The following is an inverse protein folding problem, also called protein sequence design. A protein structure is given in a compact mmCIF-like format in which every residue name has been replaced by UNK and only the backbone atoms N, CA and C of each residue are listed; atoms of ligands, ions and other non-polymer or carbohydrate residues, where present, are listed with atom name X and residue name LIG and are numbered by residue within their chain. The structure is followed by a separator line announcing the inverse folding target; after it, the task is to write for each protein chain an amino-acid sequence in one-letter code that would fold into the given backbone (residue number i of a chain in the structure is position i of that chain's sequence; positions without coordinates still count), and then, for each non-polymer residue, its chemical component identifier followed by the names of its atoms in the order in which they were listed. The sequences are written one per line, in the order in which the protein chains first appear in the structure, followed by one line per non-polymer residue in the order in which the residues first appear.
data_IF_070262367744
#
_entry.id   IF_070262367744
#
_cell.length_a   1.000
_cell.length_b   1.000
_cell.length_c   1.000
_cell.angle_alpha   90.00
_cell.angle_beta   90.00
_cell.angle_gamma   90.00
#
_symmetry.space_group_name_H-M   'P 1'
#
loop_
_entity.id
_entity.type
_entity.pdbx_description
1 polymer ?
#
# COMPACT_ATOMS: atom_id res chain seq x y z
N UNK A 1 -12.72 6.33 1.32
CA UNK A 1 -11.55 6.60 0.39
C UNK A 1 -11.77 5.57 -0.99
N UNK A 2 -11.34 6.37 -2.14
CA UNK A 2 -11.73 5.52 -3.34
C UNK A 2 -10.26 5.76 -4.50
N UNK A 3 -9.54 4.72 -5.14
CA UNK A 3 -8.44 4.68 -5.17
C UNK A 3 -8.35 4.41 -6.73
N UNK A 4 -7.57 5.16 -7.92
CA UNK A 4 -7.13 5.18 -8.77
C UNK A 4 -5.66 5.15 -9.08
N UNK A 5 -5.51 4.41 -9.03
CA UNK A 5 -3.92 3.69 -9.45
C UNK A 5 -2.75 3.87 -10.27
N UNK A 6 -3.34 4.48 -11.57
CA UNK A 6 -3.45 4.47 -13.30
C UNK A 6 -3.97 5.60 -14.10
N UNK A 7 -3.54 6.52 -13.66
CA UNK A 7 -3.73 7.49 -14.66
C UNK A 7 -2.23 7.46 -15.27
N UNK A 8 -3.00 7.66 -16.39
CA UNK A 8 -1.62 8.18 -17.29
C UNK A 8 -0.83 9.09 -17.80
N UNK A 9 0.34 9.24 -17.28
CA UNK A 9 1.01 10.79 -17.62
C UNK A 9 2.18 10.71 -18.33
N UNK A 10 2.31 11.47 -19.10
CA UNK A 10 3.74 11.72 -20.38
C UNK A 10 4.15 12.84 -20.05
N UNK A 11 5.44 13.30 -20.57
CA UNK A 11 6.09 14.73 -20.58
C UNK A 11 5.67 15.10 -21.84
N UNK A 12 4.88 14.81 -22.83
CA UNK A 12 4.37 15.10 -23.97
C UNK A 12 3.11 15.48 -23.84
N UNK A 13 1.76 15.31 -22.78
CA UNK A 13 0.56 15.09 -22.63
C UNK A 13 0.27 16.80 -22.43
N UNK A 14 -0.17 16.97 -22.68
CA UNK A 14 -1.06 18.44 -22.39
C UNK A 14 -1.87 18.63 -21.01
N UNK A 15 -1.03 19.63 -20.20
CA UNK A 15 -1.39 19.56 -18.65
C UNK A 15 -2.48 19.95 -18.31
N UNK A 16 -3.33 20.46 -19.32
CA UNK A 16 -5.24 21.19 -18.98
C UNK A 16 -5.52 19.43 -19.42
N UNK A 17 -5.37 19.11 -20.03
CA UNK A 17 -6.20 17.46 -20.48
C UNK A 17 -6.28 16.57 -18.89
N UNK A 18 -4.61 16.62 -18.64
CA UNK A 18 -4.71 15.72 -17.35
C UNK A 18 -5.36 16.40 -15.92
N UNK A 19 -5.28 17.60 -16.07
CA UNK A 19 -6.14 18.31 -14.81
C UNK A 19 -7.25 18.28 -15.19
N UNK A 20 -7.70 18.00 -16.27
CA UNK A 20 -9.46 17.79 -16.54
C UNK A 20 -9.80 16.50 -15.86
N UNK A 21 -8.89 15.37 -16.38
CA UNK A 21 -8.90 14.20 -15.93
C UNK A 21 -9.13 14.06 -14.40
N UNK A 22 -8.25 14.35 -14.04
CA UNK A 22 -8.03 14.60 -12.58
C UNK A 22 -9.37 15.55 -11.86
N UNK A 23 -10.10 16.73 -12.39
CA UNK A 23 -10.88 17.18 -11.49
C UNK A 23 -11.77 16.44 -11.80
N UNK A 24 -12.23 15.35 -12.79
CA UNK A 24 -13.76 14.78 -13.25
C UNK A 24 -13.26 13.30 -12.44
N UNK A 25 -12.28 13.02 -11.91
CA UNK A 25 -12.00 11.50 -11.23
C UNK A 25 -12.72 12.28 -10.06
N UNK A 26 -12.03 13.10 -9.53
CA UNK A 26 -12.53 13.78 -8.03
C UNK A 26 -14.01 14.07 -8.05
N UNK A 27 -14.57 14.61 -8.52
CA UNK A 27 -16.38 14.91 -8.66
C UNK A 27 -16.59 13.33 -8.67
N UNK A 28 -16.36 12.47 -9.36
CA UNK A 28 -16.73 11.15 -9.37
C UNK A 28 -16.15 10.67 -7.97
N UNK A 29 -16.05 10.86 -7.04
CA UNK A 29 -15.48 10.81 -5.59
C UNK A 29 -14.01 9.80 -5.36
N UNK A 30 -13.04 9.82 -6.72
CA UNK A 30 -12.17 9.12 -6.35
C UNK A 30 -10.93 10.50 -5.42
N UNK A 31 -10.55 10.20 -4.58
CA UNK A 31 -9.49 10.69 -3.52
C UNK A 31 -7.97 10.62 -3.64
N UNK A 32 -7.43 9.22 -4.13
CA UNK A 32 -6.61 9.35 -4.26
C UNK A 32 -6.15 8.83 -5.39
N UNK A 33 -5.33 9.37 -6.43
CA UNK A 33 -4.65 8.97 -7.56
C UNK A 33 -3.54 8.85 -7.94
N UNK A 34 -2.97 7.94 -8.77
CA UNK A 34 -2.04 8.08 -8.84
C UNK A 34 -1.15 7.87 -10.43
N UNK A 35 -0.66 8.93 -11.07
CA UNK A 35 -0.20 9.51 -12.06
C UNK A 35 0.82 8.38 -12.42
N UNK A 36 0.71 7.27 -13.32
CA UNK A 36 1.65 6.69 -14.02
C UNK A 36 2.44 7.08 -15.14
N UNK A 37 3.47 7.31 -14.72
CA UNK A 37 4.87 6.99 -15.92
C UNK A 37 4.81 5.50 -16.18
N UNK A 38 5.25 5.60 -17.93
CA UNK A 38 5.26 4.01 -18.35
C UNK A 38 6.94 4.52 -18.59
N UNK A 39 8.27 3.27 -18.13
CA UNK A 39 9.00 3.26 -18.52
C UNK A 39 9.57 2.12 -19.20
N UNK A 40 10.23 2.08 -20.50
CA UNK A 40 10.00 0.59 -21.23
C UNK A 40 11.96 0.95 -21.67
N UNK A 41 12.19 -0.63 -22.03
CA UNK A 41 14.05 -0.65 -21.94
C UNK A 41 14.46 -0.97 -20.36
N UNK A 42 16.15 -0.43 -20.64
CA UNK A 42 17.21 -0.60 -19.58
C UNK A 42 17.55 0.19 -18.88
N UNK A 43 17.10 0.27 -17.37
CA UNK A 43 17.18 1.66 -16.31
C UNK A 43 18.70 2.65 -16.64
N UNK A 44 18.09 4.10 -16.65
CA UNK A 44 19.17 4.95 -16.82
C UNK A 44 20.44 4.68 -15.67
N UNK A 45 21.54 5.11 -15.78
CA UNK A 45 22.55 5.02 -14.23
C UNK A 45 22.13 6.14 -13.42
N UNK A 46 20.94 7.30 -13.91
CA UNK A 46 20.62 8.08 -12.85
C UNK A 46 18.98 7.99 -12.81
N UNK A 47 18.19 7.51 -12.00
CA UNK A 47 17.21 7.57 -12.35
C UNK A 47 16.00 8.64 -10.88
N UNK A 48 15.39 9.61 -12.16
CA UNK A 48 14.49 10.40 -11.26
C UNK A 48 13.14 10.43 -11.93
N UNK A 49 12.46 10.98 -10.74
CA UNK A 49 11.02 11.08 -10.94
C UNK A 49 10.43 11.77 -11.98
N UNK A 50 9.55 11.50 -13.30
CA UNK A 50 9.82 12.37 -14.62
C UNK A 50 8.26 13.16 -14.26
N UNK A 51 7.57 12.74 -13.16
CA UNK A 51 6.28 13.47 -12.66
C UNK A 51 6.53 14.39 -11.90
N UNK A 52 6.19 15.71 -12.28
CA UNK A 52 6.49 17.05 -11.75
C UNK A 52 6.04 17.32 -10.10
N UNK A 53 6.19 17.86 -9.15
CA UNK A 53 5.95 17.96 -7.74
C UNK A 53 6.67 19.11 -7.34
N UNK A 54 5.49 19.98 -7.18
CA UNK A 54 4.28 20.61 -7.38
C UNK A 54 3.94 20.53 -8.95
N UNK A 55 2.32 20.20 -9.27
CA UNK A 55 1.93 20.13 -10.29
C UNK A 55 1.73 21.45 -11.01
N UNK A 56 1.42 21.35 -12.60
CA UNK A 56 1.90 23.25 -13.08
C UNK A 56 0.05 23.26 -13.23
N UNK A 57 -0.68 22.81 -12.04
CA UNK A 57 -1.79 23.30 -12.03
C UNK A 57 -2.77 23.03 -10.58
N UNK A 58 -3.15 23.68 -10.44
CA UNK A 58 -4.16 23.49 -8.85
C UNK A 58 -5.00 21.82 -8.73
N UNK A 59 -4.82 21.51 -7.83
CA UNK A 59 -5.65 20.13 -7.72
C UNK A 59 -6.98 20.30 -6.87
N UNK A 60 -7.61 19.52 -7.33
CA UNK A 60 -9.00 19.54 -6.69
C UNK A 60 -8.67 19.41 -4.93
N UNK A 61 -9.47 20.32 -3.94
CA UNK A 61 -9.16 20.04 -2.34
C UNK A 61 -8.99 18.96 -1.74
N UNK A 62 -9.68 17.42 -2.07
CA UNK A 62 -9.96 16.53 -1.42
C UNK A 62 -8.99 15.42 -2.21
N UNK A 63 -7.87 15.53 -3.15
CA UNK A 63 -7.33 15.10 -4.15
C UNK A 63 -5.60 15.17 -3.56
N UNK A 64 -5.38 13.73 -3.32
CA UNK A 64 -4.09 13.63 -3.71
C UNK A 64 -3.58 12.45 -3.98
N UNK A 65 -2.31 13.25 -5.02
CA UNK A 65 -1.75 12.85 -5.89
C UNK A 65 -0.75 11.84 -5.63
N UNK A 66 0.17 10.63 -6.07
CA UNK A 66 0.77 9.60 -6.20
C UNK A 66 1.45 9.75 -7.28
N UNK A 67 2.78 9.72 -7.38
CA UNK A 67 4.00 9.35 -8.33
C UNK A 67 4.17 7.53 -8.72
N UNK A 68 3.70 6.69 -9.76
CA UNK A 68 3.74 5.95 -9.99
C UNK A 68 4.46 5.35 -11.13
N UNK A 69 5.78 4.58 -10.96
CA UNK A 69 6.12 4.31 -12.59
C UNK A 69 6.16 2.79 -12.95
N UNK A 70 5.58 2.73 -13.85
CA UNK A 70 5.40 0.74 -14.39
C UNK A 70 6.35 0.85 -15.48
N UNK A 71 7.10 0.05 -14.64
CA UNK A 71 8.38 -0.84 -15.72
C UNK A 71 7.92 -1.89 -16.85
N UNK A 72 8.15 -1.81 -18.10
CA UNK A 72 7.82 -2.96 -18.75
C UNK A 72 9.05 -4.13 -18.63
N UNK A 73 8.56 -5.24 -18.70
CA UNK A 73 9.74 -5.96 -17.85
C UNK A 73 9.20 -7.34 -19.13
N UNK A 74 10.97 -7.24 -19.86
CA UNK A 74 10.99 -8.43 -20.75
C UNK A 74 12.33 -9.35 -20.09
N UNK A 75 13.37 -8.90 -19.99
CA UNK A 75 13.86 -9.86 -19.25
C UNK A 75 14.56 -9.53 -17.74
N UNK A 76 13.89 -10.81 -16.76
CA UNK A 76 14.27 -10.19 -15.38
C UNK A 76 15.85 -10.07 -14.95
N UNK A 77 17.06 -10.15 -15.54
CA UNK A 77 18.21 -10.30 -15.58
C UNK A 77 18.90 -8.76 -16.04
N UNK A 78 17.90 -8.23 -16.26
CA UNK A 78 18.61 -6.51 -16.63
C UNK A 78 18.01 -5.76 -15.25
N UNK A 79 17.16 -6.24 -14.28
CA UNK A 79 16.94 -4.84 -13.95
C UNK A 79 17.55 -4.78 -12.16
N UNK A 80 18.80 -4.81 -11.89
CA UNK A 80 19.42 -4.52 -11.09
C UNK A 80 19.26 -3.16 -10.11
N UNK A 81 18.71 -2.29 -10.55
CA UNK A 81 18.53 -0.97 -10.23
C UNK A 81 16.95 -1.26 -9.62
N UNK A 82 16.30 -2.11 -9.44
CA UNK A 82 14.50 -1.92 -9.01
C UNK A 82 14.19 -1.25 -7.78
N UNK A 83 15.41 -1.45 -6.59
CA UNK A 83 15.49 -0.94 -5.26
C UNK A 83 15.37 0.45 -5.36
N UNK A 84 16.86 0.81 -6.31
CA UNK A 84 16.63 2.48 -6.60
C UNK A 84 15.26 3.09 -7.09
N UNK A 85 14.74 2.10 -8.03
CA UNK A 85 13.72 2.66 -9.18
C UNK A 85 12.24 3.01 -7.81
N UNK A 86 12.25 1.81 -7.22
CA UNK A 86 11.40 1.59 -5.93
C UNK A 86 11.42 2.92 -5.47
N UNK A 87 12.38 3.34 -4.75
CA UNK A 87 13.11 4.00 -3.77
C UNK A 87 12.22 5.80 -4.15
N UNK A 88 12.55 6.14 -5.97
CA UNK A 88 12.32 6.96 -6.18
C UNK A 88 10.57 7.46 -6.94
N UNK A 89 10.12 6.46 -6.73
CA UNK A 89 8.13 6.45 -7.33
C UNK A 89 7.59 6.16 -5.63
N UNK A 90 6.44 6.67 -5.73
CA UNK A 90 5.23 6.08 -4.75
C UNK A 90 4.91 4.98 -4.69
N UNK A 91 4.20 4.51 -5.84
CA UNK A 91 4.45 3.00 -6.08
C UNK A 91 5.04 2.39 -7.31
N UNK A 92 5.46 1.51 -7.65
CA UNK A 92 6.13 0.64 -8.54
C UNK A 92 5.45 -0.59 -8.84
N UNK A 93 4.98 -0.56 -10.37
CA UNK A 93 4.72 -1.24 -11.05
C UNK A 93 5.67 -2.29 -11.89
N UNK A 94 4.81 -3.56 -12.05
CA UNK A 94 5.65 -4.42 -13.42
C UNK A 94 4.95 -4.75 -14.55
N UNK A 95 4.82 -4.30 -16.09
CA UNK A 95 3.91 -4.96 -16.93
C UNK A 95 4.96 -6.10 -17.67
N UNK A 96 4.57 -7.10 -16.98
CA UNK A 96 5.75 -8.51 -18.14
C UNK A 96 5.01 -8.51 -19.25
N UNK A 97 5.90 -8.48 -20.44
CA UNK A 97 5.62 -9.53 -21.65
C UNK A 97 6.01 -10.80 -22.59
N UNK A 98 6.53 -11.28 -21.26
CA UNK A 98 6.41 -12.90 -21.57
C UNK A 98 6.75 -13.51 -20.74
N UNK A 99 6.43 -15.09 -20.80
CA UNK A 99 6.06 -15.87 -19.59
C UNK A 99 7.23 -15.78 -18.46
N UNK A 100 8.55 -15.99 -18.73
CA UNK A 100 9.79 -16.15 -17.91
C UNK A 100 9.41 -14.39 -16.94
N UNK A 101 9.39 -13.64 -17.59
CA UNK A 101 9.04 -11.93 -17.17
C UNK A 101 7.96 -12.34 -15.72
N UNK A 102 6.67 -12.54 -16.59
CA UNK A 102 5.83 -13.01 -15.41
C UNK A 102 5.96 -13.54 -14.50
N UNK A 103 6.54 -14.99 -14.35
CA UNK A 103 6.98 -15.73 -13.57
C UNK A 103 7.56 -15.02 -12.31
N UNK A 104 8.81 -14.31 -13.14
CA UNK A 104 9.86 -13.52 -11.92
C UNK A 104 9.27 -12.33 -11.18
N UNK A 105 8.16 -11.51 -12.10
CA UNK A 105 7.27 -11.00 -11.22
C UNK A 105 6.22 -11.16 -9.91
N UNK A 106 6.11 -12.65 -10.23
CA UNK A 106 5.23 -13.42 -9.46
C UNK A 106 5.92 -14.10 -7.79
N UNK A 107 7.16 -14.22 -8.42
CA UNK A 107 7.48 -15.27 -7.45
C UNK A 107 9.15 -14.85 -6.84
N UNK A 108 9.99 -14.17 -8.09
CA UNK A 108 11.56 -13.86 -7.68
C UNK A 108 11.56 -12.29 -7.10
N UNK A 109 10.99 -11.61 -8.02
CA UNK A 109 11.14 -10.04 -7.92
C UNK A 109 10.49 -9.56 -6.33
N UNK A 110 10.77 -8.70 -5.50
CA UNK A 110 9.86 -8.58 -4.51
C UNK A 110 9.68 -6.09 -4.30
N UNK A 111 10.54 -5.86 -5.05
CA UNK A 111 10.32 -4.30 -4.52
C UNK A 111 9.30 -3.45 -5.55
N UNK A 112 8.38 -4.47 -6.20
CA UNK A 112 6.89 -4.14 -6.72
C UNK A 112 5.76 -4.46 -5.94
N UNK A 113 5.03 -3.23 -6.33
CA UNK A 113 3.47 -3.50 -5.22
C UNK A 113 2.16 -4.14 -6.44
N UNK A 114 2.62 -3.64 -7.89
CA UNK A 114 1.38 -4.25 -8.41
C UNK A 114 1.98 -4.99 -9.80
N UNK A 115 1.36 -5.78 -10.46
CA UNK A 115 1.55 -6.55 -11.88
C UNK A 115 0.15 -5.58 -12.60
N UNK A 116 1.02 -5.03 -13.33
CA UNK A 116 0.13 -3.90 -14.10
C UNK A 116 -0.08 -4.95 -15.80
N UNK A 117 -0.78 -5.51 -15.95
CA UNK A 117 -0.82 -6.08 -17.37
C UNK A 117 -1.60 -5.57 -18.44
N UNK A 118 -1.20 -5.44 -19.60
CA UNK A 118 -1.86 -4.99 -20.70
C UNK A 118 -2.63 -6.60 -21.32
N UNK A 119 -3.90 -6.53 -21.14
CA UNK A 119 -4.91 -7.60 -21.12
C UNK A 119 -5.46 -7.12 -22.24
N UNK A 120 -5.40 -6.53 -23.33
CA UNK A 120 -5.40 -6.10 -24.98
C UNK A 120 -4.92 -7.12 -25.56
N UNK A 121 -3.96 -8.08 -25.05
CA UNK A 121 -2.87 -8.81 -25.68
C UNK A 121 -2.96 -9.90 -25.84
N UNK A 122 -2.36 -10.76 -27.11
CA UNK A 122 -2.81 -12.43 -26.76
C UNK A 122 -1.52 -12.74 -25.89
N UNK A 123 -1.41 -13.30 -24.98
CA UNK A 123 -0.22 -13.78 -24.25
C UNK A 123 0.28 -15.12 -24.67
N UNK A 124 1.73 -15.73 -25.00
CA UNK A 124 1.93 -17.00 -25.69
C UNK A 124 1.96 -17.68 -23.94
N UNK A 125 1.36 -17.52 -23.16
CA UNK A 125 0.73 -18.42 -21.83
C UNK A 125 -0.52 -18.54 -20.98
N UNK A 126 -0.79 -19.48 -20.55
CA UNK A 126 -2.11 -19.17 -19.78
C UNK A 126 -1.21 -18.77 -18.33
N UNK A 127 -2.46 -18.03 -17.44
CA UNK A 127 -2.75 -17.62 -16.26
C UNK A 127 -2.98 -19.18 -15.44
N UNK A 128 -1.43 -19.37 -14.62
CA UNK A 128 -1.67 -20.36 -13.76
C UNK A 128 -2.01 -20.34 -12.04
N UNK A 129 -3.01 -20.55 -11.58
CA UNK A 129 -2.95 -20.05 -9.97
C UNK A 129 -1.89 -19.63 -9.49
N UNK A 130 -0.86 -20.85 -8.92
CA UNK A 130 0.04 -20.87 -8.29
C UNK A 130 1.27 -19.83 -8.50
N UNK A 131 1.35 -18.96 -9.40
CA UNK A 131 2.61 -18.09 -9.64
C UNK A 131 1.72 -16.72 -9.18
N UNK A 132 0.50 -16.29 -9.26
CA UNK A 132 -0.67 -15.37 -9.19
C UNK A 132 -0.73 -15.77 -7.29
N UNK A 133 -1.14 -16.53 -6.72
CA UNK A 133 -1.40 -16.48 -5.53
C UNK A 133 0.23 -16.74 -4.82
N UNK A 134 1.11 -17.04 -5.43
CA UNK A 134 2.55 -16.80 -4.50
C UNK A 134 2.54 -14.94 -4.76
N UNK A 135 2.58 -14.22 -5.81
CA UNK A 135 2.54 -13.31 -5.52
C UNK A 135 1.47 -12.26 -4.63
N UNK A 136 0.05 -12.95 -4.41
CA UNK A 136 -0.78 -11.89 -3.78
C UNK A 136 -0.70 -12.11 -2.26
N UNK A 137 -0.11 -13.74 -2.03
CA UNK A 137 0.01 -14.28 -0.55
C UNK A 137 1.50 -12.74 -0.43
N UNK A 138 2.30 -12.56 -1.14
CA UNK A 138 3.61 -11.81 -0.47
C UNK A 138 3.32 -10.33 -0.59
N UNK A 139 1.87 -10.32 -0.67
CA UNK A 139 1.55 -8.40 -0.60
C UNK A 139 1.04 -7.83 -1.78
N UNK A 140 1.68 -8.44 -3.28
CA UNK A 140 1.71 -7.56 -4.59
C UNK A 140 0.24 -7.73 -5.12
N UNK A 141 -0.81 -7.59 -5.48
CA UNK A 141 -1.50 -7.19 -6.07
C UNK A 141 -2.01 -7.06 -7.63
N UNK A 142 -2.69 -7.80 -8.16
CA UNK A 142 -2.87 -7.83 -10.06
C UNK A 142 -3.93 -6.88 -10.46
N UNK A 143 -3.41 -5.84 -11.25
CA UNK A 143 -4.55 -4.84 -11.42
C UNK A 143 -4.89 -4.91 -12.84
N UNK A 144 -5.71 -5.03 -12.96
CA UNK A 144 -6.81 -4.86 -13.80
C UNK A 144 -7.23 -3.51 -14.67
N UNK A 145 -7.50 -2.69 -15.56
CA UNK A 145 -7.06 -1.41 -16.08
C UNK A 145 -8.07 -1.69 -16.60
N UNK A 146 -9.59 -1.02 -16.54
CA UNK A 146 -11.30 -1.06 -17.19
C UNK A 146 -11.10 -0.62 -18.35
N UNK A 147 -9.92 0.88 -18.32
CA UNK A 147 -10.17 1.40 -19.66
C UNK A 147 -9.48 1.03 -21.23
N UNK A 148 -8.47 -0.47 -20.31
CA UNK A 148 -8.22 -0.89 -21.79
C UNK A 148 -9.53 -1.46 -22.32
N UNK A 149 -10.86 -2.01 -22.03
CA UNK A 149 -11.81 -2.80 -22.53
C UNK A 149 -12.83 -2.05 -23.22
N UNK A 150 -12.64 -0.38 -22.94
CA UNK A 150 -13.54 0.34 -23.48
C UNK A 150 -13.11 1.59 -24.92
N UNK A 151 -11.69 0.85 -25.14
CA UNK A 151 -11.24 0.87 -26.53
C UNK A 151 -11.99 0.51 -27.68
N UNK A 152 -12.02 1.08 -28.91
CA UNK A 152 -12.58 0.88 -29.77
C UNK A 152 -12.48 -0.75 -30.77
N UNK A 153 -11.24 -0.67 -30.83
CA UNK A 153 -10.77 -1.53 -30.82
C UNK A 153 -11.28 -3.01 -30.83
N UNK A 154 -12.32 -4.19 -31.48
CA UNK A 154 -13.02 -5.66 -31.09
C UNK A 154 -11.94 -6.53 -30.52
N UNK A 155 -11.17 -6.73 -31.31
CA UNK A 155 -10.08 -7.81 -31.37
C UNK A 155 -9.00 -7.82 -29.71
N UNK A 156 -8.75 -6.46 -29.27
CA UNK A 156 -8.57 -6.07 -27.91
C UNK A 156 -9.10 -5.68 -27.02
N UNK A 157 -10.61 -5.92 -26.99
CA UNK A 157 -11.78 -5.99 -26.18
C UNK A 157 -11.96 -7.68 -25.90
N UNK A 158 -11.73 -8.31 -26.94
CA UNK A 158 -12.06 -9.47 -26.66
C UNK A 158 -11.19 -10.54 -26.02
N UNK A 159 -9.99 -9.98 -26.01
CA UNK A 159 -8.61 -10.39 -25.58
C UNK A 159 -8.39 -10.37 -24.15
N UNK A 160 -8.67 -8.58 -23.51
CA UNK A 160 -9.10 -8.36 -22.38
C UNK A 160 -9.71 -9.00 -21.73
N UNK A 161 -11.22 -9.51 -22.26
CA UNK A 161 -12.21 -10.20 -21.74
C UNK A 161 -11.58 -11.79 -21.07
N UNK A 162 -11.60 -12.33 -22.32
CA UNK A 162 -10.60 -13.78 -22.17
C UNK A 162 -9.58 -13.96 -21.09
N UNK A 163 -8.82 -12.76 -21.06
CA UNK A 163 -7.56 -12.53 -20.06
C UNK A 163 -8.25 -12.23 -18.43
N UNK A 164 -8.96 -11.36 -18.50
CA UNK A 164 -9.47 -10.86 -17.30
C UNK A 164 -10.32 -12.21 -16.49
N UNK A 165 -11.01 -13.02 -17.48
CA UNK A 165 -11.73 -14.03 -16.84
C UNK A 165 -10.84 -15.23 -16.60
N UNK A 166 -9.47 -15.25 -17.14
CA UNK A 166 -8.87 -16.13 -16.84
C UNK A 166 -8.25 -15.95 -15.60
N UNK A 167 -7.68 -14.67 -15.37
CA UNK A 167 -7.19 -14.25 -13.67
C UNK A 167 -7.92 -14.64 -13.05
N UNK A 168 -9.54 -13.82 -12.99
CA UNK A 168 -10.23 -13.80 -11.92
C UNK A 168 -10.81 -15.07 -11.24
N UNK A 169 -10.66 -16.27 -12.84
CA UNK A 169 -10.34 -18.17 -12.53
C UNK A 169 -9.28 -18.13 -11.43
N UNK A 170 -7.78 -17.90 -12.13
CA UNK A 170 -6.92 -18.48 -11.77
C UNK A 170 -7.06 -17.98 -10.04
N UNK A 171 -7.28 -16.46 -9.67
CA UNK A 171 -6.92 -15.93 -8.57
C UNK A 171 -8.33 -16.25 -7.25
N UNK A 172 -9.51 -16.43 -8.02
CA UNK A 172 -10.76 -16.89 -7.57
C UNK A 172 -10.90 -15.45 -7.04
N UNK A 173 -10.66 -14.16 -7.56
CA UNK A 173 -11.23 -12.63 -7.69
C UNK A 173 -10.16 -12.30 -6.22
N UNK A 174 -9.33 -12.83 -6.01
CA UNK A 174 -8.68 -12.23 -4.61
C UNK A 174 -7.49 -11.33 -5.54
N UNK A 175 -7.03 -10.32 -4.67
CA UNK A 175 -5.69 -9.69 -4.82
C UNK A 175 -5.64 -8.89 -5.61
N UNK A 176 -7.08 -8.49 -6.50
CA UNK A 176 -7.12 -7.67 -7.27
C UNK A 176 -7.02 -6.11 -7.20
N UNK A 177 -6.54 -5.43 -8.11
CA UNK A 177 -6.78 -3.75 -8.12
C UNK A 177 -7.40 -3.65 -9.17
N UNK A 178 -8.39 -2.52 -9.14
CA UNK A 178 -9.06 -1.94 -10.24
C UNK A 178 -8.33 -0.53 -10.39
N UNK A 179 -8.32 -0.43 -12.13
CA UNK A 179 -7.94 1.55 -12.07
C UNK A 179 -8.05 1.81 -13.57
N UNK A 180 -8.02 2.71 -13.87
CA UNK A 180 -8.47 3.48 -15.10
C UNK A 180 -7.82 3.14 -16.40
N UNK A 181 -6.69 3.21 -16.12
CA UNK A 181 -5.88 3.52 -17.61
C UNK A 181 -6.49 4.22 -18.60
N UNK A 182 -7.82 5.50 -18.21
CA UNK A 182 -7.99 6.15 -19.13
C UNK A 182 -7.06 6.91 -19.74
N UNK A 183 -7.36 7.01 -21.20
CA UNK A 183 -6.00 8.43 -21.68
C UNK A 183 -6.91 9.40 -21.88
N UNK A 184 -7.75 9.50 -21.64
CA UNK A 184 -9.12 10.43 -21.78
C UNK A 184 -10.03 10.49 -20.58
N UNK A 185 -10.77 12.16 -20.49
CA UNK A 185 -11.80 12.16 -19.10
C UNK A 185 -13.11 11.05 -19.75
N UNK A 186 -13.23 10.79 -21.33
CA UNK A 186 -14.03 10.34 -21.98
C UNK A 186 -14.00 8.70 -20.79
N UNK A 187 -12.64 8.21 -20.78
CA UNK A 187 -12.51 6.95 -20.66
C UNK A 187 -13.01 6.94 -19.54
N UNK A 188 -12.99 7.60 -18.28
CA UNK A 188 -13.22 7.58 -16.73
C UNK A 188 -14.56 6.95 -16.48
N UNK A 189 -14.73 6.18 -15.20
CA UNK A 189 -16.12 5.66 -14.85
C UNK A 189 -16.47 5.83 -13.65
N UNK A 190 -17.85 6.00 -13.17
CA UNK A 190 -18.06 6.01 -11.84
C UNK A 190 -17.74 4.69 -11.05
N UNK A 191 -17.61 4.47 -9.78
CA UNK A 191 -17.46 3.36 -9.12
C UNK A 191 -18.55 2.24 -9.29
N UNK A 192 -19.39 3.02 -8.97
CA UNK A 192 -20.60 2.30 -9.28
C UNK A 192 -20.98 1.36 -10.69
N UNK A 193 -20.78 2.62 -11.75
CA UNK A 193 -20.47 1.36 -13.06
C UNK A 193 -19.01 0.51 -13.43
N UNK A 194 -18.13 0.73 -12.61
CA UNK A 194 -17.18 0.25 -13.09
C UNK A 194 -17.41 -1.21 -11.92
N UNK A 195 -17.89 -1.20 -10.86
CA UNK A 195 -18.71 -2.56 -10.14
C UNK A 195 -19.16 -3.69 -10.73
N UNK A 196 -20.24 -3.04 -12.11
CA UNK A 196 -21.40 -3.39 -12.78
C UNK A 196 -20.51 -3.99 -14.16
N UNK A 197 -19.22 -3.81 -14.67
CA UNK A 197 -18.51 -4.14 -15.79
C UNK A 197 -17.67 -5.21 -14.96
N UNK A 198 -17.25 -4.87 -13.78
CA UNK A 198 -16.61 -6.37 -13.69
C UNK A 198 -17.91 -7.46 -13.01
N UNK A 199 -18.84 -7.31 -12.32
CA UNK A 199 -19.72 -8.49 -12.78
C UNK A 199 -19.95 -8.92 -13.91
N UNK A 200 -19.91 -8.26 -14.89
CA UNK A 200 -20.10 -8.91 -16.53
C UNK A 200 -18.99 -9.36 -16.79
N UNK A 201 -17.54 -9.24 -15.93
CA UNK A 201 -16.27 -9.89 -16.19
C UNK A 201 -15.86 -11.36 -15.26
N UNK A 202 -17.34 -11.58 -14.42
CA UNK A 202 -17.68 -12.67 -13.91
C UNK A 202 -16.69 -12.54 -12.02
N UNK A 203 -16.63 -11.07 -11.76
CA UNK A 203 -16.17 -11.49 -10.62
C UNK A 203 -17.40 -10.66 -9.18
N UNK A 204 -17.12 -11.57 -8.42
CA UNK A 204 -18.53 -11.13 -7.41
C UNK A 204 -18.10 -9.68 -7.17
N UNK A 205 -19.63 -9.14 -6.59
CA UNK A 205 -19.61 -8.17 -5.94
C UNK A 205 -18.63 -7.59 -4.90
N UNK A 206 -18.76 -8.83 -3.79
CA UNK A 206 -17.51 -8.27 -2.36
C UNK A 206 -16.23 -8.18 -3.30
N UNK A 207 -15.71 -9.32 -3.94
CA UNK A 207 -14.38 -9.15 -4.64
C UNK A 207 -14.12 -8.00 -5.46
N UNK A 208 -15.64 -7.08 -6.54
CA UNK A 208 -15.09 -6.09 -6.92
C UNK A 208 -15.10 -4.39 -5.85
N UNK A 209 -15.59 -4.55 -4.90
CA UNK A 209 -15.55 -3.69 -3.69
C UNK A 209 -14.28 -3.56 -3.07
N UNK A 210 -13.97 -4.80 -2.99
CA UNK A 210 -12.68 -5.35 -2.07
C UNK A 210 -11.65 -4.72 -3.11
N UNK A 211 -11.95 -4.40 -4.38
CA UNK A 211 -10.88 -4.55 -5.43
C UNK A 211 -10.48 -2.97 -5.45
N UNK A 212 -11.07 -2.18 -5.68
CA UNK A 212 -11.13 -0.72 -5.31
C UNK A 212 -11.42 0.35 -3.89
N UNK A 213 -11.51 -0.56 -3.12
CA UNK A 213 -11.41 0.09 -1.81
C UNK A 213 -10.01 -0.89 -0.77
N UNK A 214 -10.01 -1.83 -0.14
CA UNK A 214 -9.23 -2.90 0.42
C UNK A 214 -7.96 -2.97 0.40
N UNK A 215 -7.85 -3.20 -1.34
CA UNK A 215 -6.58 -3.63 -1.98
C UNK A 215 -5.74 -2.61 -2.19
N UNK A 216 -6.27 -1.33 -3.05
CA UNK A 216 -5.93 -0.19 -3.63
C UNK A 216 -5.00 0.53 -1.90
N UNK A 217 -5.89 0.50 -0.75
CA UNK A 217 -5.69 1.04 0.74
C UNK A 217 -3.83 0.24 1.06
N UNK A 218 -4.64 -1.08 0.87
CA UNK A 218 -3.36 -2.13 1.24
C UNK A 218 -1.78 -1.69 0.30
N UNK A 219 -2.07 -1.34 -0.54
CA UNK A 219 -0.74 -1.30 -1.51
C UNK A 219 -0.69 0.57 -1.20
N UNK A 220 -0.77 1.64 -1.21
CA UNK A 220 -1.18 2.58 -1.01
C UNK A 220 -0.08 2.69 0.22
N UNK A 221 -0.75 2.27 1.53
CA UNK A 221 0.04 2.42 2.95
C UNK A 221 0.81 1.63 2.72
N UNK A 222 1.16 0.57 2.29
CA UNK A 222 2.26 -0.53 2.89
C UNK A 222 3.45 0.38 1.57
N UNK A 223 3.26 0.61 0.33
CA UNK A 223 4.48 1.76 -0.10
C UNK A 223 4.65 2.50 0.81
N UNK A 224 3.85 3.47 1.17
CA UNK A 224 4.12 4.79 2.36
C UNK A 224 4.71 4.15 3.02
N UNK A 225 4.69 2.99 3.85
CA UNK A 225 5.60 2.58 5.03
C UNK A 225 6.56 2.15 4.39
N UNK A 226 6.80 1.24 3.92
CA UNK A 226 8.15 1.02 3.50
C UNK A 226 9.38 2.20 2.82
N UNK A 227 8.64 4.34 2.53
CA UNK A 227 9.36 4.93 2.43
C UNK A 227 9.71 5.57 3.53
N UNK A 228 8.68 5.63 4.60
CA UNK A 228 8.98 6.15 5.72
C UNK A 228 9.37 5.98 6.83
N UNK A 229 9.23 4.13 6.73
CA UNK A 229 9.76 3.60 7.90
C UNK A 229 11.25 2.81 7.82
N UNK A 230 11.77 2.56 8.76
CA UNK A 230 12.86 1.80 9.05
C UNK A 230 12.60 0.29 9.50
N UNK A 231 12.16 -0.67 8.81
CA UNK A 231 12.24 -1.99 9.53
C UNK A 231 11.07 -2.42 10.00
N UNK A 232 9.79 -1.56 9.82
CA UNK A 232 8.49 -1.59 10.38
C UNK A 232 8.26 -0.60 11.80
N UNK A 233 9.36 0.45 12.03
CA UNK A 233 9.40 1.25 12.73
C UNK A 233 9.20 2.99 12.01
N UNK A 234 8.22 3.53 12.51
CA UNK A 234 7.68 4.48 11.87
C UNK A 234 7.90 5.83 12.81
N UNK A 235 8.85 6.85 12.77
CA UNK A 235 9.67 7.73 13.34
C UNK A 235 8.02 8.95 13.36
N UNK A 236 7.29 9.24 14.40
CA UNK A 236 6.06 10.16 14.03
C UNK A 236 6.54 11.51 14.79
N UNK A 237 7.04 12.62 14.19
CA UNK A 237 7.19 13.38 14.59
C UNK A 237 5.83 14.27 14.74
N UNK A 238 5.55 14.10 16.05
CA UNK A 238 4.24 15.14 16.15
C UNK A 238 4.63 16.65 15.94
N UNK A 239 4.25 17.59 14.93
CA UNK A 239 4.03 18.80 14.74
C UNK A 239 3.66 19.83 15.48
N UNK A 240 3.95 19.74 17.01
CA UNK A 240 2.59 20.24 17.86
C UNK A 240 1.46 20.61 17.35
N UNK A 241 0.57 20.47 18.63
CA UNK A 241 -0.27 21.57 18.44
C UNK A 241 -0.77 22.90 17.69
N UNK A 242 -1.32 23.03 16.33
CA UNK A 242 -1.40 24.58 16.01
C UNK A 242 -2.22 24.92 16.71
N UNK A 243 -2.14 25.88 17.78
CA UNK A 243 -2.90 26.73 18.22
C UNK A 243 -3.89 27.03 17.30
N UNK A 244 -4.89 26.51 17.68
CA UNK A 244 -6.27 27.13 17.13
C UNK A 244 -6.65 28.38 17.31
N UNK A 245 -6.10 29.03 16.29
CA UNK A 245 -6.21 30.48 16.60
C UNK A 245 -7.81 30.96 16.55
N UNK A 246 -8.64 31.36 17.98
CA UNK A 246 -9.96 31.60 18.23
C UNK A 246 -9.75 33.21 17.64
N UNK A 247 -11.20 32.75 16.48
CA UNK A 247 -11.26 34.40 16.14
C UNK A 247 -11.57 35.72 17.24
N UNK A 248 -10.65 36.50 17.21
CA UNK A 248 -10.63 37.61 18.08
C UNK A 248 -12.24 38.53 17.63
N UNK A 249 -12.94 38.55 18.24
CA UNK A 249 -14.14 39.33 17.88
C UNK A 249 -13.50 40.89 18.44
N UNK A 250 -13.90 41.82 17.32
CA UNK A 250 -13.18 42.99 17.58
C UNK A 250 -14.46 43.99 17.89
N UNK A 251 -14.41 44.60 19.29
CA UNK A 251 -14.66 45.58 20.09
C UNK A 251 -13.71 46.61 20.21
N UNK A 252 -14.02 47.53 20.15
CA UNK A 252 -12.82 49.13 20.27
C UNK A 252 -13.63 49.89 21.39
N UNK A 253 -13.06 50.11 21.87
CA UNK A 253 -13.34 51.65 23.01
C UNK A 253 -11.84 51.91 23.13
N UNK A 254 -11.83 53.37 23.35
CA UNK A 254 -10.41 54.39 23.32
C UNK A 254 -10.64 54.71 24.90
N UNK A 255 -9.57 54.69 25.63
CA UNK A 255 -9.20 54.97 27.26
C UNK A 255 -8.35 55.47 27.57
N UNK A 256 -7.79 56.51 27.54
CA UNK A 256 -6.40 57.68 27.93
C UNK A 256 -5.66 57.02 29.67
N UNK A 257 -4.50 56.83 30.06
CA UNK A 257 -4.09 57.83 31.12
C UNK A 257 -2.45 56.62 31.43
N UNK A 258 -1.70 57.51 31.15
CA UNK A 258 -0.09 57.66 32.57
C UNK A 258 0.86 56.61 32.68
N UNK A 259 1.73 56.66 32.41
CA UNK A 259 3.14 56.87 33.10
C UNK A 259 3.15 56.15 34.23
N UNK A 260 3.86 55.07 34.84
CA UNK A 260 4.66 54.73 35.79
C UNK A 260 5.91 53.89 35.30
N UNK A 261 7.19 54.16 36.76
CA UNK A 261 8.30 53.68 36.63
C UNK A 261 8.60 52.22 37.56
N UNK A 262 8.78 51.48 36.74
CA UNK A 262 9.96 50.49 38.01
C UNK A 262 9.63 50.56 39.24
N UNK A 263 9.73 49.79 39.98
CA UNK A 263 10.83 49.41 40.85
C UNK A 263 10.32 47.37 41.51
N UNK A 264 11.48 46.71 42.01
CA UNK A 264 11.67 45.91 42.12
C UNK A 264 11.98 45.50 43.70
N UNK A 265 11.74 44.32 44.58
CA UNK A 265 12.25 44.46 45.61
C UNK A 265 11.12 43.10 46.16
N UNK A 266 12.38 42.20 46.49
CA UNK A 266 11.75 41.19 47.96
C UNK A 266 12.72 41.61 48.87
N UNK A 267 12.79 40.86 49.81
CA UNK A 267 11.87 39.65 50.64
C UNK A 267 10.98 39.59 51.66
N UNK A 268 9.99 39.01 52.06
CA UNK A 268 9.82 38.14 53.46
C UNK A 268 9.14 36.96 52.84
N UNK A 269 9.32 35.81 53.76
CA UNK A 269 8.97 34.76 54.55
C UNK A 269 7.51 34.29 54.11
N UNK A 270 7.21 33.12 53.17
CA UNK A 270 6.62 32.11 53.48
C UNK A 270 6.61 30.82 52.74
N UNK A 271 6.98 29.67 52.72
CA UNK A 271 6.94 28.49 52.38
C UNK A 271 7.01 28.02 51.00
N UNK A 272 8.27 27.14 51.21
CA UNK A 272 8.45 26.72 49.65
C UNK A 272 7.27 25.42 48.69
N UNK A 273 6.69 26.11 47.75
CA UNK A 273 5.80 25.50 46.96
C UNK A 273 6.59 24.85 46.09
N UNK A 274 6.36 22.97 46.87
CA UNK A 274 6.91 21.88 45.76
C UNK A 274 6.57 22.33 44.64
N UNK A 275 7.64 22.09 43.73
CA UNK A 275 7.26 21.98 41.89
C UNK A 275 6.48 20.24 41.43
N UNK A 276 5.12 20.78 40.70
CA UNK A 276 4.34 19.65 40.28
C UNK A 276 5.49 18.41 39.75
N UNK A 277 6.97 18.56 39.72
CA UNK A 277 7.61 17.91 39.13
C UNK A 277 8.41 17.13 40.25
N UNK A 278 8.39 17.73 41.50
CA UNK A 278 8.56 16.87 42.82
C UNK A 278 7.63 15.66 42.88
N UNK A 279 6.81 16.54 43.47
CA UNK A 279 5.97 15.68 43.36
C UNK A 279 5.15 14.46 42.71
N UNK A 280 5.34 14.72 41.72
CA UNK A 280 5.14 13.08 40.47
C UNK A 280 6.13 12.15 40.62
N UNK A 281 7.98 12.21 41.13
CA UNK A 281 8.72 11.91 41.62
C UNK A 281 8.52 11.33 42.32
N UNK A 282 8.45 11.59 43.93
CA UNK A 282 8.28 10.91 45.45
C UNK A 282 6.55 10.14 44.76
N UNK A 283 6.15 10.36 43.98
CA UNK A 283 4.87 9.12 43.45
C UNK A 283 5.02 7.78 42.99
N UNK A 284 6.35 8.06 42.24
CA UNK A 284 7.30 6.68 41.49
C UNK A 284 8.11 6.22 41.76
N UNK A 285 8.45 6.88 43.06
CA UNK A 285 9.77 6.21 44.01
C UNK A 285 8.36 5.38 45.11
N UNK A 286 7.40 5.56 45.40
CA UNK A 286 6.50 5.47 46.00
C UNK A 286 5.73 3.82 45.70
N UNK A 287 6.02 3.76 44.25
CA UNK A 287 5.28 2.74 43.72
C UNK A 287 5.74 1.74 43.08
N UNK A 288 7.75 2.07 43.03
CA UNK A 288 8.46 1.39 42.93
C UNK A 288 9.03 0.36 44.29
N UNK A 289 8.82 1.01 45.14
CA UNK A 289 8.98 -0.08 46.46
C UNK A 289 7.67 -0.79 46.98
N UNK A 290 6.45 -0.61 46.64
CA UNK A 290 5.14 -1.92 46.66
C UNK A 290 5.78 -2.92 45.85
N UNK A 291 6.13 -2.64 44.68
CA UNK A 291 6.21 -3.64 43.41
C UNK A 291 7.28 -4.46 44.08
N UNK A 292 8.41 -4.55 44.70
CA UNK A 292 9.37 -4.90 44.98
C UNK A 292 9.28 -5.89 46.21
N UNK A 293 8.01 -5.68 47.56
CA UNK A 293 7.53 -6.24 48.49
C UNK A 293 6.65 -7.36 48.02
N UNK A 294 6.22 -7.74 46.95
CA UNK A 294 4.80 -8.99 46.69
C UNK A 294 6.13 -10.05 45.39
N UNK A 295 7.51 -9.71 45.52
CA UNK A 295 8.57 -10.99 44.52
C UNK A 295 8.90 -12.08 45.76
N UNK A 296 8.84 -12.07 47.16
CA UNK A 296 10.11 -12.63 47.70
C UNK A 296 8.58 -13.42 48.75
N UNK A 297 8.65 -14.74 48.47
CA UNK A 297 7.76 -15.89 49.48
C UNK A 297 6.94 -16.94 48.49
N UNK A 298 7.74 -17.93 47.96
CA UNK A 298 7.73 -19.38 48.05
C UNK A 298 8.76 -20.28 47.50
N UNK A 299 9.93 -20.90 47.78
CA UNK A 299 10.20 -21.89 47.61
C UNK A 299 9.82 -22.89 48.59
N UNK A 300 9.21 -24.03 48.48
CA UNK A 300 9.56 -25.23 49.10
C UNK A 300 9.41 -26.22 48.38
N UNK A 301 10.47 -27.10 48.70
CA UNK A 301 10.92 -28.39 47.97
C UNK A 301 9.95 -29.79 48.34
N UNK A 302 10.44 -30.56 47.31
CA UNK A 302 10.50 -32.16 47.15
C UNK A 302 9.75 -33.23 46.38
N UNK A 303 10.25 -33.94 45.66
CA UNK A 303 9.60 -34.99 45.18
C UNK A 303 9.56 -35.44 43.47
N UNK A 304 10.76 -36.54 44.31
CA UNK A 304 11.41 -37.38 42.86
C UNK A 304 10.30 -38.28 42.33
N UNK A 305 10.14 -38.51 41.22
CA UNK A 305 10.20 -40.00 40.02
C UNK A 305 10.20 -39.64 39.25
N UNK A 306 11.07 -40.83 38.60
CA UNK A 306 12.03 -41.13 37.70
C UNK A 306 10.68 -41.75 36.88
N UNK A 307 10.42 -42.25 35.25
CA UNK A 307 10.02 -43.36 34.43
C UNK A 307 9.97 -43.08 32.80
N UNK A 308 11.03 -43.10 32.15
CA UNK A 308 11.40 -44.35 30.68
C UNK A 308 10.39 -44.80 30.18
N UNK A 309 10.81 -44.42 28.52
CA UNK A 309 10.25 -44.78 27.26
C UNK A 309 9.99 -46.02 27.34
N UNK A 310 9.42 -46.48 26.35
CA UNK A 310 9.42 -47.91 25.70
C UNK A 310 9.69 -48.03 24.47
N UNK A 311 10.42 -48.44 24.04
CA UNK A 311 11.01 -48.89 22.24
C UNK A 311 9.79 -50.45 21.95
N UNK A 312 10.05 -49.82 20.40
CA UNK A 312 9.31 -50.76 19.42
C UNK A 312 9.42 -52.64 19.62
N UNK A 313 8.81 -53.49 19.50
CA UNK A 313 9.43 -53.96 18.47
C UNK A 313 8.76 -54.45 16.86
N UNK A 314 9.73 -54.30 16.28
CA UNK A 314 9.51 -55.05 14.59
C UNK A 314 9.33 -56.43 14.33
N UNK A 315 8.26 -56.87 13.51
CA UNK A 315 8.57 -58.12 12.81
C UNK A 315 8.29 -57.82 11.08
N UNK A 316 8.83 -57.92 10.09
CA UNK A 316 9.49 -59.39 8.68
C UNK A 316 8.21 -59.04 7.96
N UNK A 317 9.07 -59.23 6.74
CA UNK A 317 8.79 -58.33 5.20
C UNK A 317 8.24 -59.70 4.62
N UNK A 318 8.08 -59.70 2.73
CA UNK A 318 7.40 -59.51 2.26
C UNK A 318 7.15 -60.12 1.55
N UNK A 319 5.88 -60.71 0.62
CA UNK A 319 5.58 -61.74 -0.69
C UNK A 319 5.30 -60.56 -1.74
N UNK A 320 5.89 -60.95 -2.37
CA UNK A 320 6.07 -61.33 -4.49
C UNK A 320 5.04 -62.41 -5.18
N UNK A 321 3.86 -62.16 -5.66
CA UNK A 321 3.61 -62.65 -6.57
C UNK A 321 3.25 -62.05 -7.98
N UNK A 322 3.88 -62.03 -9.25
CA UNK A 322 3.11 -61.62 -10.83
C UNK A 322 2.36 -62.86 -10.88
N UNK A 323 1.32 -62.32 -11.34
CA UNK A 323 0.59 -63.62 -12.54
C UNK A 323 0.87 -63.21 -14.02
N UNK A 324 0.97 -64.13 -15.20
CA UNK A 324 1.19 -64.28 -15.97
C UNK A 324 -0.22 -63.60 -17.12
N UNK A 325 0.56 -63.27 -18.39
CA UNK A 325 -0.60 -63.25 -19.60
C UNK A 325 -1.84 -64.42 -19.53
N UNK A 326 -2.94 -64.21 -20.54
CA UNK A 326 -3.31 -65.06 -21.11
C UNK A 326 -3.64 -64.02 -22.81
N UNK A 327 -3.21 -64.72 -24.06
CA UNK A 327 -3.73 -64.36 -25.39
C UNK A 327 -4.07 -63.17 -26.12
#
# INVERSE_FOLDING_TARGET
MLYDLNVPWSPAQNPQELQRTISFLSELGYNILALNHIHSGPLPSQITNQIPSPQPFNLPPKTTLLRRCTLTLIDPAQNYRLSVLASTYDILALRPTNEKAYLAACISLSEHSLISLDLTQRFPFHWKPKPLMTAINRGIRVEICYGQATGEESNARRNFISNTLAIVRATKGRGLVISSEAKSVLGVRAPADVLNLLGVWGLARERGLESMGVNPRGVVINEGLKRSSWRGVIDVIDGGESEVVKPKSKEKEVGSGKKGKRKQEEPNGGTPTISKRAAKRAKLLMQSTQSTEVSSGSEAQIGLSSQARPSDPVSKTPSKVPIQAKS
#
